data_IF_064729255708
#
_entry.id   IF_064729255708
#
_cell.length_a   1.000
_cell.length_b   1.000
_cell.length_c   1.000
_cell.angle_alpha   90.00
_cell.angle_beta   90.00
_cell.angle_gamma   90.00
#
_symmetry.space_group_name_H-M   'P 1'
#
loop_
_entity.id
_entity.type
_entity.pdbx_description
1 polymer ?
#
# COMPACT_ATOMS: atom_id res chain seq x y z
N UNK A 1 21.27 -11.25 -5.97
CA UNK A 1 19.65 -11.24 -6.48
C UNK A 1 19.38 -13.17 -6.51
N UNK A 2 20.18 -14.22 -6.62
CA UNK A 2 19.58 -15.56 -6.54
C UNK A 2 19.42 -16.02 -5.39
N UNK A 3 19.90 -15.58 -4.17
CA UNK A 3 19.27 -15.97 -3.05
C UNK A 3 18.44 -15.76 -2.56
N UNK A 4 17.72 -14.40 -2.74
CA UNK A 4 16.51 -13.74 -2.28
C UNK A 4 15.71 -14.05 -2.83
N UNK A 5 15.67 -14.49 -4.51
CA UNK A 5 14.79 -15.32 -5.03
C UNK A 5 14.61 -16.62 -4.29
N UNK A 6 15.49 -17.45 -3.69
CA UNK A 6 15.28 -18.78 -2.78
C UNK A 6 14.50 -18.86 -1.80
N UNK A 7 14.50 -17.45 -1.02
CA UNK A 7 13.60 -17.38 0.34
C UNK A 7 12.58 -16.65 0.28
N UNK A 8 12.12 -15.99 -0.74
CA UNK A 8 11.23 -15.06 -1.33
C UNK A 8 9.99 -16.44 -1.81
N UNK A 9 10.65 -17.56 -2.89
CA UNK A 9 9.80 -18.51 -3.51
C UNK A 9 9.65 -19.75 -2.02
N UNK A 10 10.05 -19.55 -1.06
CA UNK A 10 10.20 -20.79 0.00
C UNK A 10 8.84 -20.79 0.79
N UNK A 11 8.38 -19.80 0.29
CA UNK A 11 7.17 -19.43 1.73
C UNK A 11 6.59 -20.83 1.25
N UNK A 12 5.32 -21.15 2.51
CA UNK A 12 4.30 -22.03 2.57
C UNK A 12 3.30 -21.43 1.91
N UNK A 13 2.79 -22.42 0.92
CA UNK A 13 1.57 -21.67 -0.17
C UNK A 13 0.27 -21.07 0.99
N UNK A 14 0.08 -21.91 1.78
CA UNK A 14 -1.08 -21.38 2.72
C UNK A 14 -0.57 -19.83 3.40
N UNK A 15 0.63 -19.85 3.44
CA UNK A 15 1.31 -18.25 4.48
C UNK A 15 1.10 -17.27 3.20
N UNK A 16 1.53 -17.75 2.04
CA UNK A 16 1.06 -16.27 1.09
C UNK A 16 -0.35 -16.30 0.34
N UNK A 17 -0.96 -17.31 0.78
CA UNK A 17 -2.62 -16.83 0.42
C UNK A 17 -3.62 -16.33 1.69
N UNK A 18 -2.98 -16.47 2.63
CA UNK A 18 -2.87 -15.66 4.07
C UNK A 18 -2.79 -14.22 3.97
N UNK A 19 -1.31 -14.46 3.31
CA UNK A 19 -0.82 -12.73 3.38
C UNK A 19 -2.08 -11.71 2.00
N UNK A 20 -1.88 -12.91 1.12
CA UNK A 20 -2.63 -12.02 -0.07
C UNK A 20 -4.59 -11.84 0.55
N UNK A 21 -5.22 -12.57 1.43
CA UNK A 21 -6.23 -12.25 2.04
C UNK A 21 -5.90 -10.73 2.78
N UNK A 22 -4.90 -10.86 4.21
CA UNK A 22 -4.34 -9.76 4.69
C UNK A 22 -4.50 -8.34 3.93
N UNK A 23 -3.46 -8.22 2.82
CA UNK A 23 -3.01 -7.39 2.09
C UNK A 23 -4.32 -6.70 1.19
N UNK A 24 -5.35 -7.57 0.66
CA UNK A 24 -6.32 -7.22 0.11
C UNK A 24 -7.54 -6.48 0.99
N UNK A 25 -7.55 -7.25 2.59
CA UNK A 25 -8.48 -6.79 3.09
C UNK A 25 -7.95 -5.24 3.70
N UNK A 26 -7.00 -4.84 3.66
CA UNK A 26 -6.10 -3.80 4.57
C UNK A 26 -6.30 -2.62 2.93
N UNK A 27 -6.39 -2.83 1.84
CA UNK A 27 -6.85 -2.17 0.83
C UNK A 27 -8.19 -1.45 0.69
N UNK A 28 -8.81 -2.69 1.16
CA UNK A 28 -10.39 -2.26 0.80
C UNK A 28 -10.74 -1.32 2.40
N UNK A 29 -10.19 -2.18 3.22
CA UNK A 29 -10.86 -0.92 4.55
C UNK A 29 -9.97 0.55 4.26
N UNK A 30 -8.70 0.07 3.83
CA UNK A 30 -8.50 1.44 3.53
C UNK A 30 -9.02 2.73 2.64
N UNK A 31 -9.79 2.07 1.52
CA UNK A 31 -10.26 2.45 0.49
C UNK A 31 -11.68 2.60 0.98
N UNK A 32 -12.49 2.24 1.76
CA UNK A 32 -13.75 2.35 2.39
C UNK A 32 -13.59 3.93 3.35
N UNK A 33 -12.66 4.02 4.17
CA UNK A 33 -12.31 4.70 5.31
C UNK A 33 -11.92 6.01 4.63
N UNK A 34 -10.79 6.13 3.12
CA UNK A 34 -10.85 6.97 2.70
C UNK A 34 -11.92 7.86 2.17
N UNK A 35 -12.94 7.05 1.34
CA UNK A 35 -14.12 7.40 0.39
C UNK A 35 -15.05 8.03 1.53
N UNK A 36 -15.42 7.19 2.79
CA UNK A 36 -16.03 7.77 3.66
C UNK A 36 -15.97 8.99 4.81
N UNK A 37 -14.37 9.00 4.89
CA UNK A 37 -13.95 10.28 4.77
C UNK A 37 -14.16 11.58 4.52
N UNK A 38 -13.82 11.38 3.01
CA UNK A 38 -13.90 11.99 1.90
C UNK A 38 -15.13 12.74 1.44
N UNK A 39 -16.61 11.50 1.61
CA UNK A 39 -17.74 11.84 1.54
C UNK A 39 -18.63 13.20 2.98
N UNK A 40 -17.66 12.83 3.70
CA UNK A 40 -18.58 13.11 5.60
C UNK A 40 -18.20 14.39 4.87
N UNK A 41 -16.67 14.79 4.87
CA UNK A 41 -15.73 16.35 4.68
C UNK A 41 -16.14 16.43 3.89
N UNK A 42 -16.96 16.97 2.38
CA UNK A 42 -17.78 17.70 1.42
C UNK A 42 -18.55 18.11 1.99
N UNK A 43 -19.32 17.66 2.51
CA UNK A 43 -20.49 18.18 3.06
C UNK A 43 -20.39 19.25 4.48
N UNK A 44 -19.45 19.11 5.17
CA UNK A 44 -19.63 19.44 6.29
C UNK A 44 -18.54 20.89 5.96
N UNK A 45 -16.97 21.31 5.75
CA UNK A 45 -15.73 21.80 5.59
C UNK A 45 -15.50 22.52 4.05
N UNK A 46 -15.65 23.56 3.48
CA UNK A 46 -15.41 24.26 2.58
C UNK A 46 -13.82 25.03 3.03
N UNK A 47 -13.40 25.03 4.31
CA UNK A 47 -12.58 25.83 5.02
C UNK A 47 -11.44 25.78 5.12
N UNK A 48 -10.66 24.22 5.31
CA UNK A 48 -9.22 23.75 5.47
C UNK A 48 -8.46 22.86 4.26
N UNK A 49 -7.87 23.77 3.46
CA UNK A 49 -7.12 23.03 1.76
C UNK A 49 -5.99 22.37 1.69
N UNK A 50 -5.06 22.55 2.62
CA UNK A 50 -3.63 22.36 2.61
C UNK A 50 -3.37 20.87 3.25
N UNK A 51 -2.96 21.14 4.28
CA UNK A 51 -2.71 20.03 5.63
C UNK A 51 -3.84 18.67 5.83
N UNK A 52 -5.04 18.82 5.05
CA UNK A 52 -6.20 17.81 4.71
C UNK A 52 -5.56 17.11 3.68
N UNK A 53 -5.71 17.60 2.65
CA UNK A 53 -5.17 16.77 0.91
C UNK A 53 -3.82 16.26 1.43
N UNK A 54 -3.03 16.52 1.42
CA UNK A 54 -1.93 15.79 1.86
C UNK A 54 -2.09 14.52 2.69
N UNK A 55 -2.67 14.57 3.71
CA UNK A 55 -3.26 13.34 4.53
C UNK A 55 -4.37 12.19 3.68
N UNK A 56 -4.90 12.99 2.56
CA UNK A 56 -5.62 12.17 1.77
C UNK A 56 -4.90 11.72 0.91
N UNK A 57 -3.83 12.24 0.18
CA UNK A 57 -2.94 11.63 -0.83
C UNK A 57 -2.11 10.26 0.09
N UNK A 58 -1.60 10.92 1.21
CA UNK A 58 -0.52 9.63 1.65
C UNK A 58 -1.49 8.33 2.14
N UNK A 59 -2.83 9.10 2.86
CA UNK A 59 -3.73 7.60 3.02
C UNK A 59 -3.94 6.96 1.71
N UNK A 60 -3.94 7.49 0.52
CA UNK A 60 -4.41 6.87 -1.04
C UNK A 60 -3.27 6.16 -1.03
N UNK A 61 -2.12 6.66 -1.35
CA UNK A 61 -0.95 6.13 -1.51
C UNK A 61 -0.41 5.12 -0.77
N UNK A 62 -0.87 5.08 0.74
CA UNK A 62 -0.88 3.48 1.31
C UNK A 62 -2.14 2.46 0.74
N UNK A 63 -3.25 3.11 0.26
CA UNK A 63 -3.77 1.92 -0.08
C UNK A 63 -3.93 1.46 -1.38
N UNK A 64 -3.15 2.15 -2.57
CA UNK A 64 -2.69 1.66 -3.85
C UNK A 64 -0.82 0.99 -3.07
N UNK A 65 0.02 1.29 -1.85
CA UNK A 65 1.24 0.21 -1.60
C UNK A 65 0.13 -1.61 -1.15
N UNK A 66 -0.54 -1.30 -0.53
CA UNK A 66 -1.74 -2.38 -0.16
C UNK A 66 -2.29 -3.16 -1.33
N UNK A 67 -2.42 -2.38 -2.24
CA UNK A 67 -3.23 -3.24 -3.60
C UNK A 67 -1.43 -3.87 -4.16
N UNK A 68 -0.81 -3.13 -4.36
CA UNK A 68 0.55 -3.66 -4.43
C UNK A 68 1.26 -4.92 -4.41
N UNK A 69 1.13 -4.67 -3.02
CA UNK A 69 2.24 -5.97 -1.83
C UNK A 69 0.16 -6.94 -2.45
N UNK A 70 -0.98 -6.72 -2.07
CA UNK A 70 -1.63 -8.09 -2.56
C UNK A 70 -1.33 -8.35 -4.19
N UNK A 71 -1.03 -7.57 -5.16
CA UNK A 71 -0.29 -8.51 -6.47
C UNK A 71 0.81 -9.39 -6.01
N UNK A 72 2.02 -8.38 -5.52
CA UNK A 72 3.03 -9.12 -5.15
C UNK A 72 2.54 -11.20 -4.18
N UNK A 73 2.29 -11.15 -3.72
CA UNK A 73 1.52 -12.11 -3.13
C UNK A 73 0.98 -13.32 -4.14
N UNK A 74 -0.17 -12.66 -5.58
CA UNK A 74 -0.63 -12.84 -5.85
C UNK A 74 0.01 -13.86 -7.48
N UNK A 75 1.74 -12.64 -7.70
CA UNK A 75 2.59 -13.88 -8.68
C UNK A 75 3.27 -14.64 -7.83
N UNK A 76 3.64 -14.05 -6.33
CA UNK A 76 4.36 -15.07 -5.63
C UNK A 76 3.45 -16.18 -5.86
N UNK A 77 2.21 -16.18 -5.24
CA UNK A 77 1.25 -17.80 -5.78
C UNK A 77 1.48 -18.69 -6.80
N UNK A 78 2.09 -18.20 -7.86
CA UNK A 78 1.58 -18.31 -9.27
C UNK A 78 3.47 -18.94 -9.79
N UNK A 79 4.49 -18.35 -8.88
CA UNK A 79 5.89 -19.16 -9.19
C UNK A 79 6.19 -17.71 -10.22
N UNK A 80 5.27 -16.80 -10.17
CA UNK A 80 5.72 -15.98 -11.42
C UNK A 80 6.78 -14.93 -10.67
N UNK A 81 7.98 -14.63 -12.11
CA UNK A 81 9.17 -13.99 -12.02
C UNK A 81 8.93 -12.55 -12.24
N UNK A 82 7.97 -12.16 -12.21
CA UNK A 82 7.41 -10.29 -12.17
C UNK A 82 6.98 -10.48 -10.50
N UNK A 83 6.70 -11.27 -10.28
CA UNK A 83 7.04 -11.08 -8.43
C UNK A 83 7.54 -10.69 -7.87
N UNK A 84 9.16 -10.79 -8.18
CA UNK A 84 10.48 -9.85 -7.64
C UNK A 84 10.40 -8.43 -7.85
N UNK A 85 9.56 -8.00 -9.25
CA UNK A 85 9.44 -6.82 -9.55
C UNK A 85 8.71 -5.54 -9.09
N UNK A 86 7.51 -6.58 -8.89
CA UNK A 86 6.38 -6.21 -8.13
C UNK A 86 6.72 -5.91 -6.68
N UNK A 87 7.23 -6.77 -5.99
CA UNK A 87 7.62 -6.07 -4.57
C UNK A 87 9.25 -5.48 -4.72
N UNK A 88 9.81 -4.68 -5.45
CA UNK A 88 10.73 -3.66 -6.03
C UNK A 88 9.80 -2.58 -6.33
N UNK A 89 9.06 -2.43 -6.76
CA UNK A 89 8.00 -1.43 -7.41
C UNK A 89 7.12 -1.26 -5.78
N UNK A 90 7.04 -2.16 -5.43
CA UNK A 90 6.18 -1.55 -3.68
C UNK A 90 7.26 -1.19 -2.42
N UNK A 91 8.19 -1.01 -2.94
CA UNK A 91 9.12 -0.70 -1.62
C UNK A 91 9.77 0.60 -1.96
N UNK A 92 9.83 0.94 -3.34
CA UNK A 92 10.22 2.08 -3.68
C UNK A 92 8.90 3.00 -3.35
N UNK A 93 7.76 2.35 -3.85
CA UNK A 93 6.63 2.97 -3.68
C UNK A 93 6.85 3.94 -1.64
N UNK A 94 6.26 2.72 -0.84
CA UNK A 94 6.81 2.72 0.16
C UNK A 94 7.67 3.33 0.75
N UNK A 95 9.16 3.48 0.06
CA UNK A 95 10.19 4.68 0.66
C UNK A 95 9.78 5.91 0.38
N UNK A 96 8.75 6.06 -1.11
CA UNK A 96 8.37 7.96 -1.34
C UNK A 96 7.44 7.91 -0.57
N UNK A 97 6.43 7.14 0.24
CA UNK A 97 5.68 7.54 0.93
C UNK A 97 5.87 8.12 2.19
N UNK A 98 6.82 7.07 3.14
CA UNK A 98 7.68 7.90 4.07
C UNK A 98 8.63 9.24 3.99
N UNK A 99 8.87 8.93 2.96
CA UNK A 99 10.04 10.60 2.67
C UNK A 99 8.90 11.87 2.55
N UNK A 100 7.73 11.21 2.47
CA UNK A 100 6.79 12.84 2.13
C UNK A 100 6.01 12.90 3.09
N UNK A 101 5.93 11.61 3.98
CA UNK A 101 5.29 12.01 5.40
C UNK A 101 6.14 12.53 6.41
N UNK A 102 7.85 11.93 6.42
CA UNK A 102 8.73 12.70 7.17
C UNK A 102 8.82 13.73 6.89
N UNK A 103 9.07 14.16 5.56
CA UNK A 103 9.24 16.08 5.26
C UNK A 103 7.95 16.42 5.58
N UNK A 104 7.17 16.26 5.42
CA UNK A 104 5.51 17.14 6.30
C UNK A 104 5.47 16.87 7.86
N UNK A 105 5.97 15.94 8.78
CA UNK A 105 5.86 16.02 9.90
C UNK A 105 6.91 16.41 10.64
N UNK A 106 7.89 16.92 9.82
CA UNK A 106 9.02 18.20 10.13
C UNK A 106 8.90 19.49 9.93
N UNK A 107 7.79 19.78 8.84
CA UNK A 107 7.13 21.10 9.14
C UNK A 107 5.97 21.66 9.80
N UNK A 108 5.11 20.41 10.25
CA UNK A 108 4.03 20.57 11.87
C UNK A 108 4.19 20.94 13.06
#
# INVERSE_FOLDING_TARGET
MAEISKIIFSLPKWLETGLLFIALLAFVIKIQHGFKAHSARKNIFGGEKKATRLKEIVSFAYSLFALLLSLFFLFLYFENKAAIQVLELSLILLLVILVIEAIFKRRS
#
